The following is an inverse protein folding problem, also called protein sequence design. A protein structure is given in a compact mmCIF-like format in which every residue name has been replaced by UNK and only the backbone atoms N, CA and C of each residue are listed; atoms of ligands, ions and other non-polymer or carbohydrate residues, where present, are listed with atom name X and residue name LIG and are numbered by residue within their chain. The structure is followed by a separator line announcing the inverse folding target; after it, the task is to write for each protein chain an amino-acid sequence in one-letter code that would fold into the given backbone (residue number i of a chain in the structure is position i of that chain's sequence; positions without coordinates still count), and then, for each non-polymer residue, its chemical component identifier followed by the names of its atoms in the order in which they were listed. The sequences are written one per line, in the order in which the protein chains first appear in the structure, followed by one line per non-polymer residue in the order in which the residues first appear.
data_IF_031683882964
#
_entry.id   IF_031683882964
#
_cell.length_a   1.000
_cell.length_b   1.000
_cell.length_c   1.000
_cell.angle_alpha   90.00
_cell.angle_beta   90.00
_cell.angle_gamma   90.00
#
_symmetry.space_group_name_H-M   'P 1'
#
loop_
_entity.id
_entity.type
_entity.pdbx_description
1 polymer ?
#
# COMPACT_ATOMS: atom_id res chain seq x y z
N UNK A 1 -6.66 -8.37 37.85
CA UNK A 1 -7.62 -7.37 37.14
C UNK A 1 -6.96 -6.99 35.95
N UNK A 2 -7.53 -8.06 34.66
CA UNK A 2 -6.71 -7.71 33.22
C UNK A 2 -6.89 -6.64 32.66
N UNK A 3 -5.56 -6.13 32.50
CA UNK A 3 -5.70 -4.67 31.63
C UNK A 3 -5.53 -5.25 30.33
N UNK A 4 -6.88 -5.47 29.42
CA UNK A 4 -7.23 -6.22 28.08
C UNK A 4 -5.56 -4.47 27.15
N UNK A 5 -4.56 -4.86 27.70
CA UNK A 5 -3.39 -3.94 26.98
C UNK A 5 -3.71 -4.41 25.23
N UNK A 6 -4.50 -3.71 24.67
CA UNK A 6 -4.68 -4.17 23.02
C UNK A 6 -4.70 -2.80 22.75
N UNK A 7 -3.65 -2.43 21.83
CA UNK A 7 -3.87 -0.90 21.03
C UNK A 7 -4.58 -1.48 19.85
N UNK A 8 -5.51 -0.89 19.77
CA UNK A 8 -6.08 -1.13 18.32
C UNK A 8 -6.06 0.55 17.91
N UNK A 9 -5.31 0.37 16.51
CA UNK A 9 -5.02 1.79 15.69
C UNK A 9 -6.14 1.67 14.47
N UNK A 10 -6.94 2.26 14.18
CA UNK A 10 -7.74 2.45 13.33
C UNK A 10 -7.25 2.50 11.93
N UNK A 11 -7.61 2.02 10.78
CA UNK A 11 -7.00 2.08 9.51
C UNK A 11 -7.73 3.36 9.14
N UNK A 12 -7.14 4.75 8.17
CA UNK A 12 -7.57 5.35 8.16
C UNK A 12 -8.30 5.43 6.85
N UNK A 13 -9.61 5.71 6.76
CA UNK A 13 -10.50 5.29 5.43
C UNK A 13 -10.83 7.07 4.74
N UNK A 14 -10.17 8.04 5.37
CA UNK A 14 -10.25 9.16 4.42
C UNK A 14 -8.83 9.09 3.61
N UNK A 15 -7.97 8.47 3.94
CA UNK A 15 -6.01 8.33 3.41
C UNK A 15 -6.55 7.55 2.22
N UNK A 16 -7.18 6.13 2.52
CA UNK A 16 -7.77 4.81 1.28
C UNK A 16 -8.31 5.37 0.87
N UNK A 17 -9.58 6.45 0.94
CA UNK A 17 -10.17 7.56 -0.08
C UNK A 17 -9.60 8.38 -1.52
N UNK A 18 -8.64 9.45 -0.67
CA UNK A 18 -7.68 9.96 -1.35
C UNK A 18 -7.01 9.00 -2.02
N UNK A 19 -6.03 8.15 -1.21
CA UNK A 19 -5.03 7.39 -2.49
C UNK A 19 -5.86 6.61 -3.72
N UNK A 20 -7.49 5.96 -3.47
CA UNK A 20 -8.03 5.23 -4.30
C UNK A 20 -8.32 6.51 -5.38
N UNK A 21 -8.71 7.78 -5.06
CA UNK A 21 -9.44 8.51 -5.59
C UNK A 21 -8.37 9.18 -6.90
N UNK A 22 -7.13 9.50 -6.22
CA UNK A 22 -5.69 9.81 -6.93
C UNK A 22 -5.82 8.56 -7.90
N UNK A 23 -5.54 7.77 -7.61
CA UNK A 23 -5.31 6.36 -8.27
C UNK A 23 -6.41 6.41 -9.81
N UNK A 24 -7.62 6.48 -9.28
CA UNK A 24 -8.74 6.59 -10.24
C UNK A 24 -8.79 7.38 -11.19
N UNK A 25 -8.55 8.79 -10.75
CA UNK A 25 -8.21 9.83 -11.59
C UNK A 25 -7.03 9.78 -13.01
N UNK A 26 -5.69 9.07 -12.21
CA UNK A 26 -4.50 8.68 -13.39
C UNK A 26 -4.85 7.32 -14.20
N UNK A 27 -5.75 6.74 -13.45
CA UNK A 27 -6.38 5.10 -14.83
C UNK A 27 -6.95 5.94 -15.59
N UNK A 28 -8.47 6.75 -15.32
CA UNK A 28 -9.30 7.65 -16.31
C UNK A 28 -8.36 8.45 -17.20
N UNK A 29 -7.43 9.03 -16.72
CA UNK A 29 -6.67 10.14 -17.56
C UNK A 29 -5.46 9.29 -18.84
N UNK A 30 -4.99 7.91 -18.16
CA UNK A 30 -4.00 7.01 -19.48
C UNK A 30 -5.20 6.27 -19.83
N UNK A 31 -6.48 5.56 -19.48
CA UNK A 31 -7.01 5.06 -20.69
C UNK A 31 -7.98 5.83 -21.65
N UNK A 32 -8.18 6.74 -20.93
CA UNK A 32 -8.69 8.28 -21.91
C UNK A 32 -7.69 8.74 -23.02
N UNK A 33 -6.61 8.99 -22.75
CA UNK A 33 -5.88 9.10 -23.39
C UNK A 33 -5.77 8.09 -24.62
N UNK A 34 -4.90 6.88 -24.04
CA UNK A 34 -4.84 5.65 -25.05
C UNK A 34 -6.30 5.46 -25.88
N UNK A 35 -7.70 5.51 -25.74
CA UNK A 35 -8.80 5.92 -26.60
C UNK A 35 -8.93 6.71 -27.59
N UNK A 36 -8.51 8.17 -26.81
CA UNK A 36 -8.54 9.33 -27.99
C UNK A 36 -7.49 9.12 -29.31
N UNK A 37 -6.47 8.76 -28.94
CA UNK A 37 -5.35 8.11 -29.91
C UNK A 37 -6.48 6.77 -30.88
N UNK A 38 -7.01 5.63 -29.93
CA UNK A 38 -7.31 4.56 -30.97
C UNK A 38 -8.35 5.36 -32.15
N UNK A 39 -9.33 6.28 -31.39
CA UNK A 39 -10.74 6.62 -32.36
C UNK A 39 -9.91 7.85 -33.05
N UNK A 40 -8.84 8.35 -33.13
CA UNK A 40 -8.25 9.22 -34.23
C UNK A 40 -7.61 8.57 -35.09
N UNK A 41 -7.10 7.56 -35.20
CA UNK A 41 -6.38 7.12 -36.34
C UNK A 41 -7.04 5.89 -37.12
N UNK A 42 -7.37 5.70 -38.46
CA UNK A 42 -7.51 4.82 -39.26
C UNK A 42 -6.82 3.49 -39.34
N UNK A 43 -6.52 3.06 -38.21
CA UNK A 43 -5.98 1.68 -37.71
C UNK A 43 -6.01 1.01 -39.34
N UNK A 44 -6.96 0.56 -40.25
CA UNK A 44 -7.02 -0.24 -41.62
C UNK A 44 -6.52 0.44 -42.62
N UNK A 45 -6.24 2.07 -42.44
CA UNK A 45 -5.53 2.53 -43.93
C UNK A 45 -4.12 2.66 -42.85
N UNK A 46 -3.64 2.71 -42.22
CA UNK A 46 -2.43 2.93 -41.58
C UNK A 46 -1.46 1.40 -41.34
N UNK A 47 -2.25 0.47 -41.24
CA UNK A 47 -2.06 -1.27 -41.78
C UNK A 47 -1.52 -1.38 -42.80
N UNK A 48 -2.25 -0.93 -44.03
CA UNK A 48 -1.76 -1.15 -45.20
C UNK A 48 -0.84 -0.19 -45.57
N UNK A 49 -0.28 1.16 -45.44
CA UNK A 49 0.58 1.57 -45.49
C UNK A 49 1.74 1.84 -45.08
N UNK A 50 2.06 1.57 -43.75
CA UNK A 50 3.00 1.75 -42.88
C UNK A 50 2.74 0.52 -41.80
N UNK A 51 2.65 -0.23 -41.83
CA UNK A 51 2.67 -1.58 -41.04
C UNK A 51 3.49 -1.31 -40.05
N UNK A 52 4.75 -1.04 -39.78
CA UNK A 52 6.02 -1.08 -39.01
C UNK A 52 5.52 0.47 -38.04
N UNK A 53 4.95 1.34 -38.62
CA UNK A 53 4.56 2.40 -37.89
C UNK A 53 3.26 2.58 -37.32
N UNK A 54 2.28 1.36 -37.50
CA UNK A 54 1.08 0.81 -36.93
C UNK A 54 1.27 -0.03 -35.31
N UNK A 55 2.52 -0.89 -36.09
CA UNK A 55 3.11 -2.01 -34.68
C UNK A 55 3.27 -0.83 -33.63
N UNK A 56 4.44 0.02 -33.80
CA UNK A 56 5.24 0.81 -33.01
C UNK A 56 3.67 1.55 -32.36
N UNK A 57 2.92 2.37 -32.85
CA UNK A 57 1.99 3.20 -32.48
C UNK A 57 0.88 2.19 -31.60
N UNK A 58 0.86 0.78 -32.09
CA UNK A 58 -0.34 0.33 -31.27
C UNK A 58 0.61 -0.33 -30.20
N UNK A 59 1.97 -0.73 -29.91
CA UNK A 59 2.49 -0.73 -28.82
C UNK A 59 2.83 0.51 -28.01
N UNK A 60 2.72 1.46 -27.90
CA UNK A 60 2.84 2.90 -27.75
C UNK A 60 1.45 2.85 -26.65
N UNK A 61 0.73 2.84 -27.67
CA UNK A 61 -0.82 3.05 -26.73
C UNK A 61 -1.19 1.49 -25.70
N UNK A 62 -0.63 0.21 -25.94
CA UNK A 62 -1.04 -0.37 -24.80
C UNK A 62 0.19 -0.03 -23.70
N UNK A 63 0.83 0.04 -23.51
CA UNK A 63 1.36 0.17 -22.76
C UNK A 63 0.54 1.39 -21.46
N UNK A 64 0.33 3.04 -21.77
CA UNK A 64 -0.51 3.17 -20.66
C UNK A 64 -1.97 2.41 -20.75
N UNK A 65 -2.56 1.57 -21.32
CA UNK A 65 -3.49 1.00 -21.06
C UNK A 65 -3.36 -0.18 -20.34
N UNK A 66 -1.92 -0.67 -20.32
CA UNK A 66 -1.73 -1.28 -19.17
C UNK A 66 -1.42 -1.01 -17.71
N UNK A 67 -1.06 0.44 -17.99
CA UNK A 67 -0.54 0.91 -16.61
C UNK A 67 -1.97 1.53 -16.15
N UNK A 68 -2.96 2.36 -16.91
CA UNK A 68 -4.30 2.42 -16.52
C UNK A 68 -5.26 1.47 -15.87
N UNK A 69 -5.01 0.12 -16.69
CA UNK A 69 -5.56 -1.53 -15.80
C UNK A 69 -4.97 -1.43 -14.38
N UNK A 70 -3.60 -1.38 -14.11
CA UNK A 70 -3.00 -1.60 -12.72
C UNK A 70 -3.65 -0.73 -12.35
N UNK A 71 -3.49 0.93 -12.49
CA UNK A 71 -3.79 1.95 -11.67
C UNK A 71 -5.37 1.67 -11.27
N UNK A 72 -6.15 1.15 -12.46
CA UNK A 72 -7.73 0.95 -11.66
C UNK A 72 -7.42 -0.06 -10.95
N UNK A 73 -7.05 -1.28 -10.64
CA UNK A 73 -6.77 -2.18 -10.01
C UNK A 73 -6.31 -1.93 -8.39
N UNK A 74 -5.69 -0.97 -8.47
CA UNK A 74 -4.87 -0.74 -7.37
C UNK A 74 -6.21 0.63 -6.69
N UNK A 75 -6.52 1.62 -7.42
CA UNK A 75 -7.75 2.44 -6.82
C UNK A 75 -8.81 1.69 -6.30
N UNK A 76 -9.54 0.65 -7.25
CA UNK A 76 -10.21 -0.29 -6.73
C UNK A 76 -10.09 -0.78 -5.28
N UNK A 77 -8.98 -1.69 -5.05
CA UNK A 77 -8.62 -2.41 -3.83
C UNK A 77 -8.45 -0.61 -3.03
N UNK A 78 -7.90 0.35 -2.89
CA UNK A 78 -8.28 1.40 -1.85
C UNK A 78 -9.70 2.04 -1.91
N UNK A 79 -10.27 1.76 -2.61
CA UNK A 79 -11.53 1.89 -2.57
C UNK A 79 -12.54 0.86 -2.14
N UNK A 80 -12.41 -0.57 -2.27
CA UNK A 80 -13.45 -1.48 -0.95
C UNK A 80 -12.53 -1.23 0.06
N UNK A 81 -11.46 -0.70 0.79
CA UNK A 81 -11.25 -0.25 1.81
C UNK A 81 -12.07 0.58 2.76
N UNK A 82 -12.26 1.46 1.67
CA UNK A 82 -13.44 2.56 2.58
C UNK A 82 -14.59 2.27 2.19
N UNK A 83 -15.36 1.29 1.44
CA UNK A 83 -16.80 0.85 1.62
C UNK A 83 -17.04 -0.88 2.98
N UNK A 84 -15.45 -1.03 3.11
CA UNK A 84 -15.17 -2.51 3.97
C UNK A 84 -16.57 -2.49 5.47
N UNK A 85 -17.42 -3.58 5.71
CA UNK A 85 -18.48 -3.27 6.48
C UNK A 85 -17.74 -3.60 7.89
N UNK A 86 -16.11 -4.77 7.86
CA UNK A 86 -15.74 -4.74 9.39
C UNK A 86 -14.65 -3.75 9.61
N UNK A 87 -14.59 -3.77 11.11
CA UNK A 87 -13.41 -3.20 11.52
C UNK A 87 -11.80 -3.07 11.07
N UNK A 88 -11.45 -1.74 10.17
CA UNK A 88 -9.65 -2.13 9.54
C UNK A 88 -9.05 -1.36 10.89
N UNK A 89 -7.73 -1.99 10.53
CA UNK A 89 -6.40 -1.48 11.73
C UNK A 89 -5.96 -2.48 12.00
N UNK A 90 -4.77 -2.12 12.56
CA UNK A 90 -3.63 -2.96 13.44
C UNK A 90 -4.12 -2.85 15.03
N UNK A 91 -3.88 -4.33 15.74
CA UNK A 91 -3.90 -4.78 16.72
C UNK A 91 -2.94 -5.08 17.57
N UNK A 92 -2.16 -4.41 18.41
CA UNK A 92 -1.23 -4.67 19.33
C UNK A 92 -1.32 -5.25 20.31
N UNK A 93 -0.77 -6.67 20.71
CA UNK A 93 -1.00 -7.45 22.44
C UNK A 93 0.39 -7.80 22.51
N UNK A 94 0.40 -7.77 23.95
CA UNK A 94 1.31 -8.33 24.58
C UNK A 94 2.09 -9.43 23.52
N UNK A 95 1.17 -10.79 23.43
CA UNK A 95 1.63 -11.41 22.89
C UNK A 95 1.78 -11.69 20.90
N UNK A 96 1.14 -10.28 20.52
CA UNK A 96 0.82 -10.29 18.95
C UNK A 96 0.67 -9.57 18.66
N UNK A 97 1.32 -8.86 17.38
CA UNK A 97 0.92 -8.19 15.97
C UNK A 97 -0.41 -8.33 15.49
N UNK A 98 -1.80 -8.40 15.01
CA UNK A 98 -2.66 -8.64 13.96
C UNK A 98 -3.18 -7.64 13.33
N UNK A 99 -3.47 -7.95 12.44
CA UNK A 99 -3.67 -6.86 11.40
C UNK A 99 -5.19 -7.21 10.49
N UNK A 100 -5.75 -6.14 9.88
CA UNK A 100 -7.14 -6.65 9.41
C UNK A 100 -7.38 -5.43 8.41
N UNK A 101 -6.85 -5.45 7.30
CA UNK A 101 -6.70 -4.59 6.26
C UNK A 101 -7.44 -4.44 4.97
N UNK A 102 -8.70 -5.90 5.58
CA UNK A 102 -9.47 -6.29 4.43
C UNK A 102 -9.24 -6.37 3.29
N UNK A 103 -9.28 -6.02 1.88
CA UNK A 103 -8.63 -6.19 0.41
C UNK A 103 -7.27 -6.28 0.40
N UNK A 104 -6.78 -6.04 1.25
CA UNK A 104 -5.33 -6.29 1.51
C UNK A 104 -4.73 -7.40 2.12
N UNK A 105 -5.76 -8.16 2.86
CA UNK A 105 -5.26 -9.48 3.51
C UNK A 105 -5.39 -9.11 5.24
N UNK A 106 -5.55 -10.00 5.76
CA UNK A 106 -5.51 -10.25 7.72
C UNK A 106 -4.24 -11.17 7.60
N UNK A 107 -3.32 -11.08 9.18
CA UNK A 107 -2.38 -11.58 9.31
C UNK A 107 -2.06 -11.27 10.81
N UNK A 108 -1.06 -12.25 11.49
CA UNK A 108 -0.91 -12.37 12.39
C UNK A 108 0.72 -12.17 12.88
N UNK A 109 1.16 -11.39 13.50
CA UNK A 109 2.64 -11.89 13.62
C UNK A 109 3.02 -12.05 15.61
N UNK A 110 3.75 -13.45 16.13
CA UNK A 110 3.57 -13.09 17.52
C UNK A 110 5.02 -12.03 18.03
N UNK A 111 4.54 -11.45 18.80
CA UNK A 111 5.44 -10.05 19.16
C UNK A 111 6.53 -10.47 20.44
N UNK A 112 6.71 -12.07 20.59
CA UNK A 112 8.26 -11.96 20.65
C UNK A 112 9.44 -12.51 19.90
N UNK A 113 8.54 -12.84 18.32
CA UNK A 113 9.82 -12.44 17.36
C UNK A 113 10.02 -11.07 16.95
N UNK A 114 9.40 -10.22 17.48
CA UNK A 114 9.98 -9.08 16.72
C UNK A 114 11.13 -8.65 17.28
N UNK A 115 11.95 -8.27 16.50
CA UNK A 115 13.18 -7.66 16.78
C UNK A 115 13.24 -6.26 16.51
N UNK A 116 14.40 -5.23 17.56
CA UNK A 116 14.18 -3.94 17.09
C UNK A 116 15.47 -3.79 16.17
N UNK A 117 16.15 -2.58 15.24
CA UNK A 117 17.17 -2.78 14.44
C UNK A 117 17.96 -2.50 15.71
N UNK A 118 19.42 -2.47 15.61
CA UNK A 118 20.58 -1.92 16.92
C UNK A 118 20.82 -2.81 17.90
N UNK A 119 20.29 -4.23 17.88
CA UNK A 119 20.10 -4.99 18.94
C UNK A 119 21.38 -6.00 18.63
N UNK A 120 21.73 -6.13 17.61
CA UNK A 120 23.25 -6.68 16.50
C UNK A 120 23.78 -5.80 15.41
N UNK A 121 23.16 -4.98 14.98
CA UNK A 121 23.55 -3.49 14.11
C UNK A 121 24.11 -2.22 14.20
N UNK A 122 25.57 -2.29 14.27
CA UNK A 122 26.02 -0.89 15.10
C UNK A 122 26.01 0.09 13.94
N UNK A 123 25.35 0.08 12.62
CA UNK A 123 25.14 0.37 12.01
C UNK A 123 23.79 1.56 11.65
N UNK A 124 22.89 1.48 12.98
CA UNK A 124 21.54 2.07 13.12
C UNK A 124 21.51 3.44 13.40
N UNK A 125 21.98 4.64 12.63
CA UNK A 125 21.69 5.93 13.03
C UNK A 125 20.50 5.96 12.94
N UNK A 126 19.81 6.71 14.92
CA UNK A 126 18.57 6.98 15.08
C UNK A 126 18.66 8.31 14.50
N UNK A 127 17.80 8.47 13.81
CA UNK A 127 17.74 10.19 12.89
C UNK A 127 16.58 10.69 14.01
N UNK A 128 15.73 10.26 15.07
CA UNK A 128 14.84 10.69 15.99
C UNK A 128 13.79 10.77 15.32
N UNK A 129 13.20 10.67 13.83
CA UNK A 129 12.02 11.18 13.21
C UNK A 129 11.41 9.86 12.58
N UNK A 130 12.27 8.44 12.49
CA UNK A 130 11.71 7.66 11.48
C UNK A 130 11.40 6.51 12.77
N UNK A 131 10.06 5.69 12.63
CA UNK A 131 10.51 4.80 13.94
C UNK A 131 11.09 3.52 13.58
N UNK A 132 11.98 2.92 14.52
CA UNK A 132 12.52 1.88 14.20
C UNK A 132 11.91 0.79 13.33
N UNK A 133 12.79 0.31 12.64
CA UNK A 133 12.08 -0.67 11.74
C UNK A 133 11.81 -1.87 12.45
N UNK A 134 10.63 -2.73 12.20
CA UNK A 134 10.41 -3.79 13.33
C UNK A 134 10.20 -4.97 11.98
N UNK A 135 11.34 -5.83 12.90
CA UNK A 135 11.58 -6.66 11.31
C UNK A 135 11.23 -8.35 12.36
N UNK A 136 10.19 -9.45 11.67
CA UNK A 136 10.17 -10.50 12.47
C UNK A 136 10.68 -11.91 11.09
N UNK A 137 11.13 -13.26 11.89
CA UNK A 137 11.38 -14.12 10.94
C UNK A 137 9.79 -14.50 10.00
N UNK A 138 9.35 -14.51 10.80
CA UNK A 138 8.26 -14.67 9.22
C UNK A 138 7.54 -13.88 8.70
N UNK A 139 8.11 -12.44 8.69
CA UNK A 139 7.58 -11.44 8.16
C UNK A 139 8.84 -10.49 7.13
N UNK A 140 9.17 -11.05 5.70
CA UNK A 140 9.94 -10.53 4.89
C UNK A 140 10.21 -8.58 5.12
N UNK A 141 9.22 -8.40 5.65
CA UNK A 141 9.62 -6.40 5.34
C UNK A 141 9.45 -6.16 6.60
N UNK A 142 9.01 -4.89 6.70
CA UNK A 142 9.46 -3.78 7.98
C UNK A 142 7.94 -3.74 8.49
N UNK A 143 7.07 -4.35 9.29
CA UNK A 143 6.00 -4.25 10.27
C UNK A 143 5.88 -2.70 10.25
N UNK A 144 6.67 -2.04 10.65
CA UNK A 144 6.29 -0.31 11.22
C UNK A 144 5.92 -0.20 10.39
N UNK A 145 6.12 -0.45 8.81
CA UNK A 145 5.69 0.09 7.38
C UNK A 145 3.88 0.11 7.30
N UNK A 146 3.48 -1.46 7.92
CA UNK A 146 2.66 -1.60 7.83
C UNK A 146 1.63 -0.44 8.58
N UNK A 147 2.05 -0.30 9.53
CA UNK A 147 1.49 0.52 10.90
C UNK A 147 1.37 2.19 9.92
N UNK A 148 2.49 2.91 9.68
CA UNK A 148 2.23 3.68 8.87
C UNK A 148 1.86 4.02 7.51
N UNK A 149 1.75 2.77 7.13
CA UNK A 149 0.88 3.05 5.70
C UNK A 149 -0.81 2.62 5.61
N UNK A 150 -1.19 1.98 6.49
CA UNK A 150 -2.69 1.86 6.92
C UNK A 150 -2.97 2.67 7.81
N UNK A 151 -2.30 3.29 8.59
CA UNK A 151 -3.51 4.38 10.05
C UNK A 151 -2.73 5.08 10.15
N UNK A 152 -3.25 5.90 11.10
CA UNK A 152 -3.38 7.07 11.15
C UNK A 152 -2.18 6.96 12.10
N UNK A 153 -1.37 6.68 12.75
CA UNK A 153 -0.49 7.17 13.63
C UNK A 153 1.11 7.71 13.23
N UNK A 154 1.21 8.42 13.73
CA UNK A 154 2.50 9.30 13.21
C UNK A 154 3.72 8.24 13.47
N UNK A 155 4.95 8.54 12.94
CA UNK A 155 6.21 8.11 13.61
C UNK A 155 6.68 8.60 14.56
N UNK A 156 6.51 9.44 15.15
CA UNK A 156 6.52 9.72 16.79
C UNK A 156 5.79 8.63 17.55
N UNK A 157 4.57 8.69 17.36
CA UNK A 157 3.48 7.89 18.11
C UNK A 157 3.83 6.32 17.60
N UNK A 158 4.41 5.92 16.89
CA UNK A 158 4.94 4.78 16.33
C UNK A 158 5.70 4.18 17.37
N UNK A 159 7.00 5.23 16.96
CA UNK A 159 8.33 5.07 18.01
C UNK A 159 8.00 4.74 19.26
N UNK A 160 7.45 5.67 20.07
CA UNK A 160 6.76 5.74 21.51
C UNK A 160 6.17 4.55 21.99
N UNK A 161 5.45 4.27 20.83
CA UNK A 161 4.48 2.65 21.55
C UNK A 161 5.76 1.51 21.17
N UNK A 162 6.69 1.64 19.89
CA UNK A 162 7.55 0.30 19.90
C UNK A 162 8.59 0.83 21.09
N UNK A 163 9.27 2.01 21.61
CA UNK A 163 9.85 2.04 22.79
C UNK A 163 9.02 1.69 24.11
N UNK A 164 8.25 1.51 24.44
CA UNK A 164 6.92 1.25 25.76
C UNK A 164 6.73 -0.12 25.73
N UNK A 165 6.73 -0.84 24.91
CA UNK A 165 6.19 -2.04 24.64
C UNK A 165 7.18 -3.19 24.14
N UNK A 166 8.20 -3.05 23.40
CA UNK A 166 9.10 -3.68 23.37
C UNK A 166 10.61 -3.66 24.62
N UNK A 167 10.81 -4.61 24.98
CA UNK A 167 11.92 -4.56 25.95
C UNK A 167 13.51 -4.08 25.09
#
# INVERSE_FOLDING_TARGET
MDRDDRLFVPADRVAALMRGGWRMLCAVLLSGSGWLVYRGIDWPLMWRTEPLSCTALAVAAALPAVLGLLATFAAVRWLLVTLWPARLGVEWSADAIRWRLGPFGHGRLDALGLRRPGEDDDDFVDDGESPPPLTHPDYPGNAAELFLRYTRITAGQLRATILARLP
#
